data_IF_312033567849
#
_entry.id   IF_312033567849
#
_cell.length_a   1.000
_cell.length_b   1.000
_cell.length_c   1.000
_cell.angle_alpha   90.00
_cell.angle_beta   90.00
_cell.angle_gamma   90.00
#
_symmetry.space_group_name_H-M   'P 1'
#
loop_
_entity.id
_entity.type
_entity.pdbx_description
1 polymer ?
#
# COMPACT_ATOMS: atom_id res chain seq x y z
N UNK A 1 43.23 -68.52 -15.71
CA UNK A 1 42.48 -67.91 -16.54
C UNK A 1 42.00 -67.55 -15.93
N UNK A 2 41.58 -67.84 -13.92
CA UNK A 2 41.18 -66.36 -13.02
C UNK A 2 41.83 -65.00 -13.03
N UNK A 3 43.03 -64.98 -13.02
CA UNK A 3 43.31 -63.74 -13.29
C UNK A 3 42.70 -62.77 -14.12
N UNK A 4 42.77 -63.43 -15.98
CA UNK A 4 41.76 -63.13 -16.60
C UNK A 4 40.74 -62.13 -16.63
N UNK A 5 40.15 -63.30 -15.88
CA UNK A 5 38.25 -62.73 -15.50
C UNK A 5 38.11 -62.02 -14.47
N UNK A 6 39.53 -61.72 -13.29
CA UNK A 6 39.21 -60.63 -12.31
C UNK A 6 40.16 -59.70 -13.23
N UNK A 7 40.84 -59.33 -14.12
CA UNK A 7 41.25 -58.10 -15.21
C UNK A 7 39.90 -57.74 -15.76
N UNK A 8 39.44 -58.48 -16.28
CA UNK A 8 38.06 -58.40 -17.26
C UNK A 8 36.91 -57.91 -16.73
N UNK A 9 36.97 -58.25 -15.50
CA UNK A 9 35.78 -57.82 -14.75
C UNK A 9 36.15 -56.60 -14.10
N UNK A 10 37.46 -56.20 -13.53
CA UNK A 10 37.62 -54.88 -13.29
C UNK A 10 37.83 -53.89 -13.77
N UNK A 11 38.15 -54.14 -15.46
CA UNK A 11 38.07 -53.09 -16.24
C UNK A 11 36.95 -52.43 -16.50
N UNK A 12 35.93 -53.46 -16.66
CA UNK A 12 34.23 -53.23 -16.69
C UNK A 12 33.22 -52.50 -15.56
N UNK A 13 34.46 -52.58 -14.32
CA UNK A 13 33.30 -52.19 -13.36
C UNK A 13 33.78 -50.67 -13.35
N UNK A 14 35.30 -50.71 -13.56
CA UNK A 14 35.91 -49.19 -13.35
C UNK A 14 35.27 -48.03 -14.98
N UNK A 15 34.39 -48.89 -15.60
CA UNK A 15 33.97 -48.33 -17.06
C UNK A 15 32.77 -47.59 -16.31
N UNK A 16 31.71 -48.78 -16.12
CA UNK A 16 30.00 -48.79 -15.64
C UNK A 16 30.24 -48.19 -14.06
N UNK A 17 31.36 -47.52 -13.26
CA UNK A 17 30.97 -47.20 -11.75
C UNK A 17 31.05 -45.22 -12.61
N UNK A 18 30.82 -44.46 -12.40
CA UNK A 18 30.45 -42.58 -12.67
C UNK A 18 31.89 -42.49 -12.00
N UNK A 19 32.54 -41.99 -12.78
CA UNK A 19 33.89 -41.34 -11.87
C UNK A 19 33.45 -40.45 -11.29
N UNK A 20 33.81 -40.59 -9.97
CA UNK A 20 33.62 -39.68 -8.40
C UNK A 20 34.24 -38.55 -8.73
N UNK A 21 33.37 -37.91 -9.72
CA UNK A 21 33.65 -36.41 -9.48
C UNK A 21 33.62 -35.78 -7.77
N UNK A 22 34.90 -34.88 -7.92
CA UNK A 22 34.62 -34.60 -6.13
C UNK A 22 33.37 -34.02 -6.12
N UNK A 23 32.54 -34.32 -4.86
CA UNK A 23 31.39 -34.27 -4.45
C UNK A 23 31.47 -32.82 -3.70
N UNK A 24 30.32 -32.12 -3.11
CA UNK A 24 29.96 -31.06 -2.81
C UNK A 24 31.15 -30.36 -1.18
N UNK A 25 31.35 -31.98 -0.48
CA UNK A 25 32.30 -31.51 0.60
C UNK A 25 33.76 -32.05 0.34
N UNK A 26 34.09 -32.42 -0.82
CA UNK A 26 35.39 -32.36 -1.19
C UNK A 26 36.19 -31.21 -1.33
N UNK A 27 38.14 -31.60 -0.58
CA UNK A 27 38.38 -30.68 -0.30
C UNK A 27 38.77 -29.22 -1.59
N UNK A 28 38.45 -29.55 -3.16
CA UNK A 28 38.78 -28.89 -3.52
C UNK A 28 37.29 -27.71 -4.00
N UNK A 29 36.14 -27.95 -3.12
CA UNK A 29 34.82 -27.04 -2.86
C UNK A 29 35.08 -26.42 -1.47
N UNK A 30 36.30 -26.57 -0.58
CA UNK A 30 36.38 -25.94 0.89
C UNK A 30 37.37 -25.28 0.78
N UNK A 31 37.91 -25.23 -0.05
CA UNK A 31 38.93 -23.93 -0.54
C UNK A 31 38.31 -22.78 -0.49
N UNK A 32 38.38 -21.94 0.02
CA UNK A 32 37.61 -20.14 0.26
C UNK A 32 38.03 -19.97 -0.91
N UNK A 33 36.98 -19.56 -1.57
CA UNK A 33 36.31 -19.09 -2.90
C UNK A 33 36.81 -17.35 -2.57
N UNK A 34 37.23 -16.69 -3.26
CA UNK A 34 37.48 -14.95 -3.42
C UNK A 34 35.85 -14.52 -2.90
N UNK A 35 36.37 -13.66 -1.72
CA UNK A 35 34.89 -12.74 -0.73
C UNK A 35 34.24 -12.09 -2.20
N UNK A 36 33.28 -12.84 -2.08
CA UNK A 36 32.25 -11.74 -3.21
C UNK A 36 31.68 -10.39 -2.69
N UNK A 37 32.50 -9.78 -4.10
CA UNK A 37 31.76 -8.17 -3.36
C UNK A 37 30.29 -8.27 -3.96
N UNK A 38 29.42 -7.86 -2.55
CA UNK A 38 27.80 -7.65 -2.86
C UNK A 38 27.72 -6.64 -3.21
N UNK A 39 27.06 -6.04 -3.90
CA UNK A 39 26.98 -4.38 -4.19
C UNK A 39 25.71 -4.42 -3.19
N UNK A 40 25.36 -2.82 -2.51
CA UNK A 40 24.69 -2.34 -1.42
C UNK A 40 23.33 -2.60 -2.12
N UNK A 41 22.16 -3.42 -1.92
CA UNK A 41 21.15 -3.23 -2.18
C UNK A 41 20.60 -1.82 -1.93
N UNK A 42 19.49 -1.44 -2.89
CA UNK A 42 18.98 0.01 -2.73
C UNK A 42 17.68 -0.22 -2.06
N UNK A 43 17.69 -1.27 -1.54
CA UNK A 43 16.87 -1.80 -0.43
C UNK A 43 17.42 -1.98 0.84
N UNK A 44 18.91 -1.57 0.95
CA UNK A 44 19.49 -1.95 2.67
C UNK A 44 19.16 -0.37 3.05
N UNK A 45 18.79 0.59 2.58
CA UNK A 45 18.48 1.93 3.59
C UNK A 45 17.33 1.79 4.13
N UNK A 46 16.88 1.44 5.54
CA UNK A 46 15.81 2.04 5.89
C UNK A 46 14.71 3.30 5.34
N UNK A 47 13.23 3.22 5.24
CA UNK A 47 12.83 4.05 5.11
C UNK A 47 12.72 5.44 5.74
N UNK A 48 12.98 6.39 5.41
CA UNK A 48 13.04 7.76 5.88
C UNK A 48 11.27 7.81 6.43
N UNK A 49 11.31 7.57 7.46
CA UNK A 49 9.64 7.93 8.00
C UNK A 49 9.81 9.56 8.33
N UNK A 50 7.96 10.35 8.24
CA UNK A 50 8.36 11.94 8.73
C UNK A 50 8.41 11.32 10.82
N UNK A 51 8.93 12.03 11.32
CA UNK A 51 9.25 12.01 12.33
C UNK A 51 7.37 12.34 13.26
N UNK A 52 7.13 12.10 14.10
CA UNK A 52 6.16 11.84 15.18
C UNK A 52 5.37 13.45 15.24
N UNK A 53 6.54 14.23 15.49
CA UNK A 53 6.01 15.39 15.19
C UNK A 53 5.48 16.28 14.21
N UNK A 54 6.01 15.83 13.27
CA UNK A 54 5.77 16.17 11.79
C UNK A 54 4.18 15.49 11.49
N UNK A 55 4.18 14.08 11.66
CA UNK A 55 3.04 13.36 11.48
C UNK A 55 1.73 14.09 12.32
N UNK A 56 2.07 14.66 13.35
CA UNK A 56 1.11 15.05 14.48
C UNK A 56 0.56 16.40 13.85
N UNK A 57 1.46 17.62 13.17
CA UNK A 57 1.24 18.57 12.39
C UNK A 57 0.53 18.28 11.33
N UNK A 58 0.70 17.39 10.31
CA UNK A 58 0.13 16.83 9.50
C UNK A 58 -1.10 17.05 9.97
N UNK A 59 -1.85 16.15 10.58
CA UNK A 59 -2.92 15.70 11.03
C UNK A 59 -3.81 17.07 11.60
N UNK A 60 -3.24 17.69 12.16
CA UNK A 60 -3.60 18.88 13.07
C UNK A 60 -4.02 20.30 11.86
N UNK A 61 -3.29 20.36 10.34
CA UNK A 61 -3.21 20.90 9.67
C UNK A 61 -4.67 20.32 8.91
N UNK A 62 -4.82 19.57 8.35
CA UNK A 62 -5.81 18.46 7.59
C UNK A 62 -7.40 18.76 8.90
N UNK A 63 -7.28 18.63 9.69
CA UNK A 63 -8.15 18.87 10.72
C UNK A 63 -8.95 20.38 10.56
N UNK A 64 -7.67 20.96 10.56
CA UNK A 64 -8.48 22.93 10.55
C UNK A 64 -8.80 22.90 9.07
N UNK A 65 -8.18 22.65 7.86
CA UNK A 65 -8.66 22.20 6.77
C UNK A 65 -10.03 21.68 6.37
N UNK A 66 -10.13 20.76 6.78
CA UNK A 66 -11.80 20.26 7.10
C UNK A 66 -12.65 20.86 7.82
N UNK A 67 -12.27 21.50 9.04
CA UNK A 67 -13.28 22.14 9.75
C UNK A 67 -13.53 23.84 8.49
N UNK A 68 -12.65 24.46 8.31
CA UNK A 68 -12.78 25.79 7.42
C UNK A 68 -13.25 25.33 6.06
N UNK A 69 -13.44 23.79 5.48
CA UNK A 69 -14.43 24.01 4.37
C UNK A 69 -15.80 23.59 4.83
N UNK A 70 -15.93 22.75 5.82
CA UNK A 70 -17.48 22.56 6.39
C UNK A 70 -18.13 23.68 6.61
N UNK A 71 -17.20 25.05 7.38
CA UNK A 71 -18.06 26.24 7.41
C UNK A 71 -18.15 26.93 6.13
N UNK A 72 -17.12 26.85 5.71
CA UNK A 72 -17.63 27.33 4.13
C UNK A 72 -18.86 26.73 3.49
N UNK A 73 -19.03 25.74 3.67
CA UNK A 73 -20.30 25.32 2.77
C UNK A 73 -21.41 25.84 3.91
N UNK A 74 -21.84 25.75 5.24
CA UNK A 74 -22.86 26.49 5.91
C UNK A 74 -22.88 27.83 5.54
N UNK A 75 -22.08 28.42 5.44
CA UNK A 75 -22.37 29.69 4.90
C UNK A 75 -22.68 30.00 3.72
N UNK A 76 -22.13 29.26 2.40
CA UNK A 76 -23.00 29.09 1.20
C UNK A 76 -24.20 29.13 1.51
N UNK A 77 -24.22 27.61 2.31
CA UNK A 77 -26.29 27.57 2.03
C UNK A 77 -27.01 28.36 3.00
N UNK A 78 -26.25 29.17 3.73
CA UNK A 78 -26.86 30.32 4.42
C UNK A 78 -27.06 31.30 3.87
N UNK A 79 -26.26 31.93 2.86
CA UNK A 79 -26.28 32.59 1.64
C UNK A 79 -27.66 32.35 1.24
N UNK A 80 -27.91 30.92 0.26
CA UNK A 80 -28.97 30.62 -0.70
C UNK A 80 -29.86 30.55 0.19
N UNK A 81 -30.03 30.29 1.57
CA UNK A 81 -30.78 30.74 2.15
C UNK A 81 -31.68 31.60 2.25
N UNK A 82 -30.64 32.98 2.74
CA UNK A 82 -31.21 33.90 2.28
C UNK A 82 -31.98 34.36 1.03
N UNK A 83 -31.27 34.15 -0.42
CA UNK A 83 -31.64 35.04 -1.52
C UNK A 83 -32.82 34.23 -1.72
N UNK A 84 -33.47 32.90 -1.39
CA UNK A 84 -34.32 32.63 -1.51
C UNK A 84 -35.35 33.00 -0.64
N UNK A 85 -35.18 33.52 0.61
CA UNK A 85 -36.22 34.08 1.75
C UNK A 85 -36.79 35.38 0.75
N UNK A 86 -36.05 35.77 0.26
CA UNK A 86 -35.72 37.23 -0.33
C UNK A 86 -36.61 37.16 -1.48
N UNK A 87 -36.82 36.18 -2.56
CA UNK A 87 -38.14 36.04 -3.33
C UNK A 87 -38.89 35.34 -2.96
N UNK A 88 -39.12 35.08 -1.48
CA UNK A 88 -40.68 34.31 -0.93
C UNK A 88 -40.10 33.22 -0.99
N UNK A 89 -39.57 33.07 -1.34
CA UNK A 89 -39.15 30.94 -1.63
C UNK A 89 -38.57 30.71 -0.12
N UNK A 90 -39.21 29.41 0.84
CA UNK A 90 -38.75 28.86 1.56
C UNK A 90 -38.03 28.01 1.54
N UNK A 91 -36.80 28.24 1.60
CA UNK A 91 -35.73 26.89 1.36
C UNK A 91 -35.61 26.02 2.82
N UNK A 92 -35.63 25.03 1.97
CA UNK A 92 -35.55 23.82 3.60
C UNK A 92 -34.28 23.98 4.14
N UNK A 93 -34.22 24.25 4.86
CA UNK A 93 -32.86 24.15 5.29
C UNK A 93 -32.54 23.15 6.42
N UNK A 94 -32.42 21.63 5.06
CA UNK A 94 -31.82 20.26 5.67
C UNK A 94 -30.52 19.57 6.09
N UNK A 95 -30.48 19.48 7.13
CA UNK A 95 -28.73 18.84 7.46
C UNK A 95 -28.74 17.24 7.67
N UNK A 96 -27.89 16.34 7.44
CA UNK A 96 -28.01 14.97 8.02
C UNK A 96 -28.36 14.81 9.50
N UNK A 97 -29.59 14.40 9.76
CA UNK A 97 -30.08 13.91 10.91
C UNK A 97 -31.42 15.35 11.55
N UNK A 98 -31.60 16.33 10.53
CA UNK A 98 -32.23 17.09 10.46
C UNK A 98 -33.67 17.10 10.79
N UNK A 99 -35.18 17.65 11.73
CA UNK A 99 -36.25 16.86 12.53
C UNK A 99 -37.25 16.47 11.31
N UNK A 100 -36.93 16.89 10.49
CA UNK A 100 -37.49 17.29 9.06
C UNK A 100 -36.94 16.93 7.80
N UNK A 101 -37.39 15.73 7.10
CA UNK A 101 -37.07 15.20 5.88
C UNK A 101 -36.74 16.73 4.98
N UNK A 102 -36.03 16.65 3.86
CA UNK A 102 -36.43 17.32 2.63
C UNK A 102 -37.89 17.26 1.96
N UNK A 103 -38.07 16.05 1.43
CA UNK A 103 -39.55 16.13 1.26
C UNK A 103 -40.62 16.50 2.17
N UNK A 104 -40.56 16.37 3.25
CA UNK A 104 -41.28 17.24 3.92
C UNK A 104 -41.95 18.36 3.34
N UNK A 105 -41.10 19.15 3.04
CA UNK A 105 -41.34 20.89 2.63
C UNK A 105 -41.95 20.60 1.17
N UNK A 106 -41.94 19.53 0.50
CA UNK A 106 -42.33 19.33 -0.89
C UNK A 106 -44.19 19.53 -1.02
N UNK A 107 -44.56 20.90 -1.85
CA UNK A 107 -45.67 21.17 -2.57
C UNK A 107 -46.23 22.75 -2.25
N UNK A 108 -45.17 23.34 -1.40
CA UNK A 108 -45.65 25.38 -1.52
C UNK A 108 -45.03 25.91 -2.24
N UNK A 109 -45.73 25.30 -3.60
CA UNK A 109 -45.89 26.06 -5.12
C UNK A 109 -47.04 27.37 -4.79
N UNK A 110 -46.37 28.26 -3.41
CA UNK A 110 -47.53 29.39 -3.33
C UNK A 110 -47.07 30.58 -3.51
N UNK A 111 -47.22 31.12 -5.09
CA UNK A 111 -46.70 32.80 -5.60
C UNK A 111 -47.45 33.50 -4.54
N UNK A 112 -47.47 33.99 -3.82
CA UNK A 112 -48.07 35.21 -3.30
C UNK A 112 -48.41 36.24 -3.55
N UNK A 113 -48.75 36.82 -4.63
CA UNK A 113 -48.82 37.91 -5.14
C UNK A 113 -49.15 39.32 -4.72
#
# INVERSE_FOLDING_TARGET
>A
MRDFIVRALSRALCKLVPRRRPGRHSATHLTPAPEPVIPVSPWSRPWTSPSKEEVAEIFRRQAEEWARMEEAELQRERRRAAELATLGIDHPYTYPGAHFPRDAFGETTGVVA
#
